data_IF_582053710772
#
_entry.id   IF_582053710772
#
_cell.length_a   1.000
_cell.length_b   1.000
_cell.length_c   1.000
_cell.angle_alpha   90.00
_cell.angle_beta   90.00
_cell.angle_gamma   90.00
#
_symmetry.space_group_name_H-M   'P 1'
#
loop_
_entity.id
_entity.type
_entity.pdbx_description
1 polymer ?
#
# COMPACT_ATOMS: atom_id res chain seq x y z
N UNK A 1 6.65 -81.80 -42.56
CA UNK A 1 4.91 -81.48 -42.72
C UNK A 1 4.51 -80.04 -43.21
N UNK A 2 4.70 -79.69 -44.89
CA UNK A 2 3.97 -78.60 -45.15
C UNK A 2 2.88 -78.45 -44.87
N UNK A 3 2.43 -77.07 -44.54
CA UNK A 3 1.26 -77.15 -44.76
C UNK A 3 0.80 -76.05 -46.01
N UNK A 4 0.30 -76.39 -47.06
CA UNK A 4 -0.38 -75.82 -47.74
C UNK A 4 -1.80 -74.88 -47.43
N UNK A 5 -1.76 -73.58 -47.42
CA UNK A 5 -2.68 -72.64 -47.05
C UNK A 5 -3.45 -72.53 -48.24
N UNK A 6 -4.66 -72.99 -48.13
CA UNK A 6 -5.74 -72.63 -49.54
C UNK A 6 -5.93 -71.11 -50.07
N UNK A 7 -5.90 -70.69 -51.04
CA UNK A 7 -6.04 -69.51 -51.40
C UNK A 7 -7.62 -68.68 -50.72
N UNK A 8 -8.64 -69.62 -50.27
CA UNK A 8 -9.68 -69.03 -49.58
C UNK A 8 -8.73 -68.59 -48.23
N UNK A 9 -8.02 -69.16 -47.67
CA UNK A 9 -7.78 -68.94 -46.19
C UNK A 9 -6.57 -67.96 -46.05
N UNK A 10 -5.68 -67.58 -47.40
CA UNK A 10 -4.99 -66.58 -47.70
C UNK A 10 -5.71 -65.22 -47.89
N UNK A 11 -6.90 -65.38 -48.74
CA UNK A 11 -7.56 -64.46 -48.75
C UNK A 11 -7.88 -63.26 -47.90
N UNK A 12 -8.75 -64.60 -47.09
CA UNK A 12 -9.21 -64.32 -45.64
C UNK A 12 -8.15 -63.41 -44.25
N UNK A 13 -7.07 -63.84 -44.17
CA UNK A 13 -6.07 -63.64 -43.67
C UNK A 13 -5.48 -62.21 -44.09
N UNK A 14 -5.97 -62.06 -45.31
CA UNK A 14 -5.71 -60.69 -45.83
C UNK A 14 -6.53 -59.65 -45.53
N UNK A 15 -7.79 -59.81 -45.79
CA UNK A 15 -8.91 -59.41 -45.45
C UNK A 15 -8.73 -58.62 -44.17
N UNK A 16 -8.42 -59.88 -42.43
CA UNK A 16 -8.26 -59.54 -41.71
C UNK A 16 -7.00 -58.65 -41.60
N UNK A 17 -5.83 -58.97 -41.82
CA UNK A 17 -5.07 -58.06 -41.70
C UNK A 17 -5.05 -56.26 -42.11
N UNK A 18 -5.80 -56.35 -43.25
CA UNK A 18 -6.17 -54.62 -43.49
C UNK A 18 -7.28 -54.20 -43.21
N UNK A 19 -8.73 -55.15 -42.48
CA UNK A 19 -9.27 -54.48 -41.86
C UNK A 19 -9.08 -54.26 -40.06
N UNK A 20 -7.64 -55.06 -39.65
CA UNK A 20 -7.05 -54.33 -38.51
C UNK A 20 -5.88 -53.25 -38.87
N UNK A 21 -5.55 -53.03 -39.54
CA UNK A 21 -4.62 -52.09 -40.19
C UNK A 21 -5.40 -50.91 -40.52
N UNK A 22 -6.62 -50.90 -40.54
CA UNK A 22 -7.44 -49.70 -40.98
C UNK A 22 -7.64 -49.44 -39.76
N UNK A 23 -8.27 -50.05 -38.95
CA UNK A 23 -9.09 -50.03 -37.30
C UNK A 23 -7.92 -49.28 -36.45
N UNK A 24 -6.53 -49.52 -36.75
CA UNK A 24 -5.71 -49.13 -35.67
C UNK A 24 -5.39 -47.94 -36.89
N UNK A 25 -5.00 -47.87 -38.08
CA UNK A 25 -5.04 -46.44 -38.35
C UNK A 25 -6.14 -45.07 -38.04
N UNK A 26 -7.03 -45.55 -38.08
CA UNK A 26 -8.05 -44.70 -37.39
C UNK A 26 -8.42 -44.67 -35.64
N UNK A 27 -7.85 -45.36 -35.16
CA UNK A 27 -7.67 -45.50 -34.10
C UNK A 27 -6.75 -44.43 -33.69
N UNK A 28 -5.40 -44.28 -34.52
CA UNK A 28 -4.23 -43.42 -34.69
C UNK A 28 -4.54 -42.22 -34.96
N UNK A 29 -5.19 -42.03 -35.74
CA UNK A 29 -5.97 -40.46 -36.20
C UNK A 29 -7.10 -39.85 -35.40
N UNK A 30 -7.39 -40.71 -34.49
CA UNK A 30 -8.72 -40.42 -33.87
C UNK A 30 -8.18 -40.18 -32.33
N UNK A 31 -7.10 -40.53 -31.74
CA UNK A 31 -6.40 -40.25 -30.57
C UNK A 31 -5.34 -38.76 -31.15
N UNK A 32 -4.73 -38.68 -32.30
CA UNK A 32 -4.45 -37.42 -32.70
C UNK A 32 -4.79 -36.31 -33.10
N UNK A 33 -6.47 -36.70 -33.08
CA UNK A 33 -7.76 -35.57 -33.43
C UNK A 33 -8.07 -35.03 -31.87
N UNK A 34 -8.27 -36.22 -30.91
CA UNK A 34 -8.53 -35.89 -29.70
C UNK A 34 -7.36 -35.34 -28.45
N UNK A 35 -6.34 -35.46 -29.10
CA UNK A 35 -4.66 -34.98 -28.57
C UNK A 35 -4.67 -33.13 -28.92
N UNK A 36 -5.26 -33.06 -30.34
CA UNK A 36 -5.46 -31.40 -30.86
C UNK A 36 -6.38 -31.17 -30.84
N UNK A 37 -7.75 -31.33 -30.23
CA UNK A 37 -8.61 -30.76 -29.91
C UNK A 37 -8.10 -30.28 -28.25
N UNK A 38 -7.77 -31.22 -27.16
CA UNK A 38 -7.35 -30.95 -25.67
C UNK A 38 -6.05 -29.68 -25.81
N UNK A 39 -5.71 -30.21 -26.76
CA UNK A 39 -4.29 -28.87 -26.76
C UNK A 39 -5.17 -26.98 -27.12
N UNK A 40 -6.39 -27.09 -28.10
CA UNK A 40 -7.16 -26.01 -27.98
C UNK A 40 -8.07 -25.59 -27.07
N UNK A 41 -7.73 -26.10 -25.73
CA UNK A 41 -8.39 -25.96 -24.71
C UNK A 41 -7.70 -25.42 -24.22
N UNK A 42 -6.40 -25.10 -23.72
CA UNK A 42 -5.72 -23.90 -22.89
C UNK A 42 -6.20 -22.55 -23.54
N UNK A 43 -6.53 -21.90 -21.95
CA UNK A 43 -6.57 -20.23 -22.44
C UNK A 43 -4.94 -19.49 -22.07
N UNK A 44 -4.22 -20.33 -22.44
CA UNK A 44 -2.77 -19.77 -22.31
C UNK A 44 -2.65 -19.90 -23.83
N UNK A 45 -1.69 -18.67 -24.25
CA UNK A 45 -0.93 -18.73 -25.55
C UNK A 45 -0.14 -19.53 -25.86
N UNK A 46 1.31 -19.60 -24.77
CA UNK A 46 2.19 -20.22 -24.18
C UNK A 46 2.45 -20.59 -22.92
N UNK A 47 2.79 -21.97 -22.77
CA UNK A 47 3.16 -22.46 -21.38
C UNK A 47 4.96 -22.62 -21.58
N UNK A 48 5.51 -21.99 -20.29
CA UNK A 48 6.86 -22.70 -20.21
C UNK A 48 7.25 -23.53 -19.19
N UNK A 49 8.24 -24.35 -19.50
CA UNK A 49 8.22 -25.62 -18.55
C UNK A 49 10.31 -25.88 -18.30
N UNK A 50 10.51 -26.38 -17.67
CA UNK A 50 11.55 -27.45 -17.61
C UNK A 50 11.42 -28.70 -17.69
N UNK A 51 12.20 -29.19 -18.82
CA UNK A 51 12.46 -29.97 -18.92
C UNK A 51 13.82 -31.09 -18.77
N UNK A 52 14.49 -31.32 -17.72
CA UNK A 52 15.70 -31.43 -17.49
C UNK A 52 16.56 -30.40 -16.98
N UNK A 53 17.78 -30.08 -18.33
CA UNK A 53 18.36 -28.83 -18.06
C UNK A 53 18.03 -27.88 -19.05
N UNK A 54 16.98 -28.34 -19.65
CA UNK A 54 16.65 -27.19 -21.12
C UNK A 54 15.23 -26.45 -20.36
N UNK A 55 15.05 -25.15 -20.57
CA UNK A 55 14.21 -24.55 -20.47
C UNK A 55 12.85 -24.59 -22.32
N UNK A 56 11.62 -24.55 -21.83
CA UNK A 56 10.66 -24.49 -23.22
C UNK A 56 9.56 -23.86 -22.82
N UNK A 57 9.54 -23.67 -24.31
CA UNK A 57 8.27 -22.30 -24.71
C UNK A 57 7.26 -23.15 -25.76
N UNK A 58 6.25 -23.70 -25.28
CA UNK A 58 5.23 -24.43 -25.95
C UNK A 58 3.71 -23.95 -26.34
N UNK A 59 3.96 -23.83 -27.16
CA UNK A 59 2.51 -22.90 -27.83
C UNK A 59 1.42 -23.92 -28.01
N UNK A 60 0.21 -23.26 -27.59
CA UNK A 60 -0.98 -24.14 -27.46
C UNK A 60 -1.32 -23.75 -28.33
N UNK A 61 -1.69 -23.09 -29.38
CA UNK A 61 -2.34 -23.13 -30.72
C UNK A 61 -1.85 -24.03 -31.49
N UNK A 62 -0.63 -24.71 -31.70
CA UNK A 62 0.34 -25.54 -32.35
C UNK A 62 0.38 -27.11 -31.78
N UNK A 63 0.43 -26.82 -30.17
CA UNK A 63 0.57 -27.60 -29.20
C UNK A 63 2.50 -28.39 -29.59
N UNK A 64 3.23 -27.09 -30.01
CA UNK A 64 4.60 -27.93 -29.94
C UNK A 64 5.50 -27.24 -29.46
N UNK A 65 6.70 -27.72 -29.40
CA UNK A 65 7.47 -26.66 -28.91
C UNK A 65 8.35 -25.43 -29.67
N UNK A 66 8.04 -24.17 -29.81
CA UNK A 66 8.38 -23.57 -30.44
C UNK A 66 9.85 -22.75 -30.28
N UNK A 67 10.33 -23.19 -29.10
CA UNK A 67 11.74 -22.34 -28.48
C UNK A 67 12.27 -23.04 -27.38
N UNK A 68 13.29 -23.23 -27.28
CA UNK A 68 14.46 -24.14 -26.52
C UNK A 68 15.99 -23.39 -26.03
N UNK A 69 16.16 -23.56 -24.81
CA UNK A 69 17.47 -23.18 -24.49
C UNK A 69 17.60 -23.92 -22.72
N UNK A 70 19.08 -23.68 -22.76
CA UNK A 70 19.67 -24.01 -21.52
C UNK A 70 19.41 -22.52 -20.53
N UNK A 71 18.74 -21.98 -20.86
CA UNK A 71 18.82 -20.03 -20.37
C UNK A 71 17.09 -19.81 -20.52
N UNK A 72 17.00 -19.80 -19.06
CA UNK A 72 15.51 -19.58 -18.95
C UNK A 72 14.89 -17.91 -20.17
N UNK A 73 16.31 -16.47 -19.74
CA UNK A 73 15.61 -15.99 -20.23
C UNK A 73 15.22 -15.35 -21.73
N UNK A 74 15.98 -16.11 -22.40
CA UNK A 74 15.51 -16.29 -24.09
C UNK A 74 14.22 -17.04 -24.28
N UNK A 75 13.95 -17.80 -23.42
CA UNK A 75 12.52 -18.82 -23.48
C UNK A 75 11.50 -17.96 -23.08
N UNK A 76 11.55 -17.25 -21.82
CA UNK A 76 10.74 -16.36 -21.20
C UNK A 76 10.16 -15.14 -22.44
N UNK A 77 11.19 -14.53 -23.08
CA UNK A 77 11.46 -13.39 -23.88
C UNK A 77 10.91 -13.78 -24.49
N UNK A 78 10.77 -14.90 -25.47
CA UNK A 78 10.05 -15.68 -26.82
C UNK A 78 8.90 -15.51 -26.40
N UNK A 79 8.31 -16.63 -25.52
CA UNK A 79 7.24 -16.48 -25.34
C UNK A 79 6.45 -15.48 -25.01
N UNK A 80 6.95 -14.68 -24.29
CA UNK A 80 6.22 -13.32 -24.39
C UNK A 80 6.11 -11.91 -25.32
N UNK A 81 6.81 -12.48 -25.98
CA UNK A 81 6.75 -11.33 -27.61
C UNK A 81 6.00 -12.23 -28.23
N UNK A 82 5.75 -13.27 -28.63
CA UNK A 82 4.84 -14.17 -29.39
C UNK A 82 3.33 -14.15 -28.64
N UNK A 83 3.36 -14.43 -27.72
CA UNK A 83 2.11 -14.39 -26.48
C UNK A 83 1.50 -13.38 -25.64
N UNK A 84 0.20 -13.13 -26.07
CA UNK A 84 -0.24 -12.24 -24.95
C UNK A 84 -0.39 -12.84 -23.49
N UNK A 85 -1.06 -14.29 -23.60
CA UNK A 85 -1.54 -14.68 -22.12
C UNK A 85 -0.10 -16.18 -22.21
N UNK A 86 0.76 -15.53 -21.04
CA UNK A 86 1.83 -17.04 -20.93
C UNK A 86 1.79 -17.21 -19.42
N UNK A 87 1.79 -18.92 -19.36
CA UNK A 87 1.76 -19.54 -18.28
C UNK A 87 3.01 -20.21 -17.82
N UNK A 88 4.19 -20.02 -17.03
CA UNK A 88 4.80 -20.27 -16.49
C UNK A 88 4.80 -21.76 -15.57
N UNK A 89 4.74 -22.45 -15.84
CA UNK A 89 4.60 -23.76 -14.96
C UNK A 89 5.94 -23.87 -13.22
N UNK A 90 5.25 -24.36 -12.47
CA UNK A 90 6.22 -24.41 -11.63
C UNK A 90 7.53 -25.03 -11.44
N UNK A 91 8.58 -24.43 -11.44
CA UNK A 91 10.03 -24.24 -11.26
C UNK A 91 10.94 -22.71 -10.95
N UNK A 92 11.95 -23.61 -11.05
CA UNK A 92 13.41 -22.43 -11.09
C UNK A 92 13.86 -22.13 -12.25
N UNK A 93 13.86 -21.02 -12.87
CA UNK A 93 13.78 -19.97 -14.04
C UNK A 93 14.61 -19.05 -13.62
N UNK A 94 16.78 -19.50 -13.62
CA UNK A 94 17.46 -18.10 -13.38
C UNK A 94 17.30 -17.30 -14.95
N UNK A 95 17.32 -16.13 -14.51
CA UNK A 95 17.43 -15.36 -15.68
C UNK A 95 18.53 -14.79 -15.73
N UNK A 96 19.36 -14.37 -17.14
CA UNK A 96 20.87 -14.38 -17.54
C UNK A 96 20.60 -13.01 -18.15
N UNK A 97 19.95 -12.30 -18.35
CA UNK A 97 19.28 -10.93 -19.19
C UNK A 97 17.91 -11.04 -18.57
N UNK A 98 17.66 -9.59 -18.77
CA UNK A 98 16.14 -8.87 -18.37
C UNK A 98 15.66 -9.40 -19.46
N UNK A 99 13.80 -9.54 -19.62
CA UNK A 99 12.79 -10.40 -19.72
C UNK A 99 12.03 -9.02 -19.98
N UNK A 100 11.55 -8.75 -21.22
CA UNK A 100 10.64 -7.03 -21.44
C UNK A 100 9.14 -7.57 -22.19
N UNK A 101 8.00 -6.69 -21.80
CA UNK A 101 6.94 -7.24 -22.36
C UNK A 101 6.59 -5.41 -22.67
N UNK A 102 6.67 -5.76 -24.03
CA UNK A 102 7.02 -4.56 -24.92
C UNK A 102 5.87 -4.07 -25.51
N UNK A 103 5.44 -2.73 -25.07
CA UNK A 103 3.87 -2.30 -26.30
C UNK A 103 2.81 -3.44 -26.47
N UNK A 104 2.19 -3.91 -24.74
CA UNK A 104 1.52 -4.90 -24.92
C UNK A 104 0.43 -4.51 -24.49
N UNK A 105 -0.66 -4.50 -24.63
CA UNK A 105 -2.12 -4.36 -23.93
C UNK A 105 -2.80 -6.03 -23.35
N UNK A 106 -3.21 -6.22 -22.48
CA UNK A 106 -4.05 -7.04 -21.82
C UNK A 106 -3.28 -8.05 -21.88
N UNK A 107 -1.43 -8.15 -21.75
CA UNK A 107 -0.66 -9.38 -21.75
C UNK A 107 -0.62 -9.60 -20.04
N UNK A 108 -0.37 -10.88 -20.36
CA UNK A 108 -0.76 -11.93 -18.90
C UNK A 108 0.32 -12.79 -18.53
N UNK A 109 1.23 -12.34 -17.87
CA UNK A 109 2.27 -13.64 -16.82
C UNK A 109 1.48 -14.40 -15.59
N UNK A 110 1.24 -15.40 -16.01
CA UNK A 110 0.66 -16.50 -15.13
C UNK A 110 1.86 -17.27 -13.84
N UNK A 111 1.49 -17.76 -12.96
CA UNK A 111 1.67 -18.89 -12.75
C UNK A 111 0.89 -19.26 -11.34
N UNK A 112 1.17 -20.52 -10.71
CA UNK A 112 0.87 -21.35 -9.72
C UNK A 112 1.79 -21.61 -8.88
N UNK A 113 3.17 -21.18 -8.62
CA UNK A 113 3.88 -21.17 -7.49
C UNK A 113 5.67 -21.35 -8.56
N UNK A 114 5.68 -20.61 -9.61
CA UNK A 114 7.23 -21.02 -10.52
C UNK A 114 8.33 -19.73 -9.53
N UNK A 115 9.42 -19.95 -9.84
CA UNK A 115 10.16 -18.62 -9.26
C UNK A 115 11.07 -18.54 -10.08
N UNK A 116 11.43 -17.06 -10.18
CA UNK A 116 11.87 -16.28 -11.00
C UNK A 116 13.50 -15.99 -10.31
N UNK A 117 14.48 -16.61 -10.25
CA UNK A 117 15.88 -16.19 -10.03
C UNK A 117 16.03 -15.33 -10.48
N UNK A 118 16.23 -13.75 -9.81
CA UNK A 118 16.57 -12.97 -11.14
C UNK A 118 17.71 -12.32 -11.19
N UNK A 119 18.95 -13.13 -10.24
CA UNK A 119 20.36 -12.53 -10.48
C UNK A 119 20.61 -11.27 -10.41
N UNK A 120 19.75 -9.99 -9.72
CA UNK A 120 19.96 -8.41 -10.45
C UNK A 120 19.24 -8.19 -12.02
N UNK A 121 18.74 -9.84 -12.30
CA UNK A 121 18.09 -9.13 -13.73
C UNK A 121 16.43 -8.57 -13.42
N UNK A 122 16.02 -8.07 -14.28
CA UNK A 122 14.68 -7.48 -14.16
C UNK A 122 13.60 -8.21 -15.17
N UNK A 123 12.01 -8.49 -15.00
CA UNK A 123 11.31 -8.77 -15.58
C UNK A 123 10.35 -7.42 -15.46
N UNK A 124 10.46 -6.74 -17.19
CA UNK A 124 9.74 -5.46 -17.18
C UNK A 124 8.51 -5.51 -18.16
N UNK A 125 7.58 -4.75 -17.74
CA UNK A 125 6.38 -4.54 -18.70
C UNK A 125 6.33 -2.95 -18.70
N UNK A 126 6.18 -2.68 -20.25
CA UNK A 126 6.93 -1.25 -21.16
C UNK A 126 6.23 -1.01 -21.31
N UNK A 127 5.93 0.12 -21.94
CA UNK A 127 5.02 0.75 -23.04
C UNK A 127 6.25 1.96 -23.03
N UNK A 128 6.09 2.40 -25.03
CA UNK A 128 6.82 3.28 -25.78
C UNK A 128 5.74 4.81 -25.19
N UNK A 129 4.49 4.47 -24.55
CA UNK A 129 4.16 5.35 -23.88
C UNK A 129 2.83 4.57 -23.22
N UNK A 130 2.58 5.34 -21.60
CA UNK A 130 0.88 4.34 -21.40
C UNK A 130 -0.16 3.92 -21.96
N UNK A 131 -0.15 4.64 -23.22
CA UNK A 131 -1.11 3.85 -24.58
C UNK A 131 -0.36 2.83 -24.93
N UNK A 132 0.44 2.41 -24.71
CA UNK A 132 1.27 1.43 -25.43
C UNK A 132 1.27 -0.07 -24.56
N UNK A 133 1.42 0.46 -23.73
CA UNK A 133 1.13 -0.65 -22.64
C UNK A 133 0.11 -0.55 -21.11
N UNK A 134 -0.85 -1.80 -21.54
CA UNK A 134 -2.27 -1.24 -20.72
C UNK A 134 -2.72 -2.48 -20.41
N UNK A 135 -3.32 -2.43 -18.92
CA UNK A 135 -4.10 -3.47 -18.60
C UNK A 135 -3.74 -5.15 -18.28
N UNK A 136 -2.14 -4.74 -18.41
CA UNK A 136 -1.47 -5.99 -17.97
C UNK A 136 -1.44 -6.80 -16.71
N UNK A 137 -0.89 -7.69 -16.52
CA UNK A 137 -1.36 -8.35 -15.52
C UNK A 137 -0.12 -9.74 -14.96
N UNK A 138 0.52 -9.65 -14.05
CA UNK A 138 1.70 -10.37 -13.26
C UNK A 138 1.18 -11.03 -12.18
N UNK A 139 1.26 -12.32 -12.37
CA UNK A 139 0.37 -13.10 -11.32
C UNK A 139 1.29 -14.42 -10.77
N UNK A 140 0.72 -15.06 -9.17
CA UNK A 140 1.69 -16.08 -9.09
C UNK A 140 2.75 -16.59 -8.98
N UNK A 141 4.26 -15.62 -9.06
CA UNK A 141 5.31 -16.21 -9.55
C UNK A 141 6.41 -15.26 -7.75
N UNK A 142 7.23 -16.26 -7.57
CA UNK A 142 8.34 -15.83 -6.67
C UNK A 142 9.73 -15.25 -7.36
N UNK A 143 9.82 -13.88 -7.28
CA UNK A 143 10.98 -13.24 -7.85
C UNK A 143 11.67 -13.42 -6.63
N UNK A 144 13.05 -14.10 -6.63
CA UNK A 144 14.71 -14.05 -5.83
C UNK A 144 15.53 -12.85 -6.39
N UNK A 145 16.26 -12.24 -5.37
CA UNK A 145 17.10 -11.45 -6.31
C UNK A 145 17.09 -10.57 -7.72
N UNK A 146 15.75 -10.18 -7.46
CA UNK A 146 15.63 -9.55 -8.87
C UNK A 146 14.38 -8.54 -8.98
N UNK A 147 14.38 -7.50 -10.22
CA UNK A 147 12.81 -6.76 -10.25
C UNK A 147 11.91 -7.01 -10.95
N UNK A 148 10.43 -6.83 -10.58
CA UNK A 148 9.39 -6.36 -11.41
C UNK A 148 9.96 -5.23 -11.76
N UNK A 149 9.58 -4.47 -12.94
CA UNK A 149 9.30 -3.06 -12.97
C UNK A 149 8.19 -3.24 -14.32
N UNK A 150 7.74 -1.84 -13.83
CA UNK A 150 6.66 -1.33 -14.96
C UNK A 150 6.93 0.00 -15.06
N UNK A 151 6.81 0.28 -16.41
CA UNK A 151 7.53 1.21 -16.86
C UNK A 151 6.20 2.13 -17.87
N UNK A 152 6.11 3.70 -17.86
CA UNK A 152 4.93 3.74 -18.98
C UNK A 152 3.71 3.05 -19.43
N UNK A 153 3.10 2.91 -17.95
CA UNK A 153 2.01 1.59 -18.25
C UNK A 153 0.88 2.44 -17.47
N UNK A 154 -0.40 1.48 -18.35
CA UNK A 154 -1.57 2.07 -17.63
C UNK A 154 -2.46 0.85 -16.75
N UNK A 155 -3.15 0.50 -15.81
CA UNK A 155 -3.65 -0.33 -15.86
C UNK A 155 -3.10 -1.43 -14.55
N UNK A 156 -1.93 -1.57 -15.09
CA UNK A 156 -0.91 -3.18 -14.74
C UNK A 156 -1.40 -3.27 -13.01
N UNK A 157 -1.63 -4.66 -13.09
CA UNK A 157 -2.15 -5.43 -12.05
C UNK A 157 -1.02 -6.32 -11.63
N UNK A 158 -0.42 -6.44 -9.85
CA UNK A 158 0.60 -7.16 -9.73
C UNK A 158 0.09 -8.06 -8.79
N UNK A 159 -0.45 -9.25 -8.66
CA UNK A 159 -0.87 -9.84 -7.64
C UNK A 159 -0.68 -11.15 -7.36
N UNK A 160 -0.84 -11.60 -5.65
CA UNK A 160 0.11 -12.71 -5.57
C UNK A 160 1.15 -13.19 -5.83
N UNK A 161 2.00 -12.34 -5.76
CA UNK A 161 3.64 -12.39 -5.81
C UNK A 161 4.36 -12.58 -4.78
N UNK A 162 5.41 -13.08 -4.38
CA UNK A 162 6.09 -12.75 -3.60
C UNK A 162 7.82 -12.75 -3.95
N UNK A 163 8.11 -11.65 -3.39
CA UNK A 163 9.57 -11.06 -3.60
C UNK A 163 10.79 -10.95 -2.53
N UNK A 164 11.90 -11.88 -2.94
CA UNK A 164 12.55 -12.49 -1.39
C UNK A 164 13.74 -11.27 -1.73
N UNK A 165 14.75 -11.13 -1.04
CA UNK A 165 16.06 -10.59 -1.28
C UNK A 165 16.54 -9.55 -2.56
N UNK A 166 15.73 -8.80 -2.76
CA UNK A 166 15.78 -8.04 -3.73
C UNK A 166 16.62 -6.59 -3.43
N UNK A 167 17.24 -5.94 -4.05
CA UNK A 167 17.86 -4.70 -3.81
C UNK A 167 16.46 -4.04 -3.94
N UNK A 168 15.72 -3.79 -5.11
CA UNK A 168 14.46 -3.34 -5.57
C UNK A 168 13.44 -4.25 -6.03
N UNK A 169 12.53 -4.49 -5.23
CA UNK A 169 11.61 -5.57 -5.12
C UNK A 169 10.14 -5.43 -6.48
N UNK A 170 9.59 -4.19 -6.23
CA UNK A 170 9.10 -3.54 -7.48
C UNK A 170 9.55 -2.50 -7.91
N UNK A 171 9.31 -2.01 -8.91
CA UNK A 171 9.86 -0.89 -9.61
C UNK A 171 8.94 -0.02 -10.20
N UNK A 172 7.97 1.34 -9.91
CA UNK A 172 7.29 1.93 -11.05
C UNK A 172 8.30 2.96 -11.60
N UNK A 173 8.55 3.18 -12.46
CA UNK A 173 9.39 4.46 -13.00
C UNK A 173 8.35 5.22 -14.43
N UNK A 174 8.73 6.06 -14.75
CA UNK A 174 7.91 7.26 -15.90
C UNK A 174 9.49 7.59 -16.23
N UNK A 175 9.59 7.36 -17.93
CA UNK A 175 10.62 7.80 -18.62
C UNK A 175 10.11 8.84 -20.18
N UNK A 176 8.98 8.25 -20.13
CA UNK A 176 8.81 8.58 -21.33
C UNK A 176 7.03 9.67 -21.01
N UNK A 177 6.12 8.62 -20.53
CA UNK A 177 4.55 9.17 -20.22
C UNK A 177 4.57 8.98 -18.64
N UNK A 178 3.51 8.90 -18.08
CA UNK A 178 3.40 8.25 -16.30
C UNK A 178 2.76 6.86 -16.38
N UNK A 179 2.59 6.75 -15.54
CA UNK A 179 2.45 5.16 -15.11
C UNK A 179 1.19 5.01 -13.92
N UNK A 180 -0.37 5.42 -14.40
CA UNK A 180 -0.94 5.27 -13.55
C UNK A 180 -2.01 3.93 -13.29
N UNK A 181 -3.02 4.27 -12.54
CA UNK A 181 -4.26 2.79 -12.18
C UNK A 181 -3.63 1.64 -11.65
N UNK A 182 -2.14 1.66 -11.28
CA UNK A 182 -1.38 0.68 -10.94
C UNK A 182 -2.11 0.22 -9.51
N UNK A 183 -2.07 -1.23 -9.91
CA UNK A 183 -3.14 -2.35 -8.85
C UNK A 183 -1.46 -3.61 -8.10
N UNK A 184 -1.39 -3.43 -6.98
CA UNK A 184 -0.57 -3.99 -6.08
C UNK A 184 -1.37 -4.89 -5.16
N UNK A 185 -1.85 -5.79 -5.36
CA UNK A 185 -2.90 -7.23 -4.34
C UNK A 185 -2.41 -8.62 -3.88
N UNK A 186 -2.21 -8.57 -2.71
CA UNK A 186 -2.05 -10.13 -1.95
C UNK A 186 -0.67 -10.55 -2.29
N UNK A 187 0.70 -9.28 -2.28
CA UNK A 187 1.87 -9.62 -2.33
C UNK A 187 2.33 -9.57 -0.89
N UNK A 188 3.61 -10.46 -1.44
CA UNK A 188 4.95 -10.38 0.33
C UNK A 188 6.01 -10.18 -0.50
N UNK A 189 6.70 -9.14 0.16
CA UNK A 189 8.08 -8.50 0.55
C UNK A 189 8.53 -8.77 1.67
N UNK A 190 10.27 -9.72 1.18
CA UNK A 190 10.76 -10.17 2.68
C UNK A 190 11.75 -9.89 2.00
N UNK A 191 12.59 -9.63 2.99
CA UNK A 191 14.20 -8.96 3.10
C UNK A 191 14.77 -8.74 1.85
N UNK A 192 13.86 -7.43 1.34
CA UNK A 192 14.03 -6.52 0.19
C UNK A 192 14.57 -5.13 0.20
N UNK A 193 15.69 -4.44 0.09
CA UNK A 193 16.13 -3.28 0.35
C UNK A 193 15.02 -1.76 0.29
N UNK A 194 14.32 -2.26 -1.18
CA UNK A 194 13.51 -1.39 -1.35
C UNK A 194 11.71 -1.94 -1.65
N UNK A 195 11.14 -2.70 -0.96
CA UNK A 195 9.94 -3.30 -1.44
C UNK A 195 9.38 -3.02 -2.69
N UNK A 196 8.37 -1.35 -2.20
CA UNK A 196 8.37 -0.74 -3.57
C UNK A 196 8.43 0.36 -3.82
N UNK A 197 9.03 1.00 -4.85
CA UNK A 197 9.95 2.27 -5.11
C UNK A 197 8.99 2.66 -6.27
N UNK A 198 8.21 4.03 -6.29
CA UNK A 198 7.73 4.85 -7.23
C UNK A 198 9.02 5.78 -7.41
N UNK A 199 9.89 6.04 -8.53
CA UNK A 199 10.84 7.02 -9.19
C UNK A 199 10.80 8.11 -9.31
N UNK A 200 11.48 8.58 -8.98
CA UNK A 200 11.55 10.23 -10.26
C UNK A 200 11.70 10.27 -11.22
N UNK A 201 10.44 10.72 -11.72
CA UNK A 201 10.08 10.84 -13.33
C UNK A 201 12.00 11.02 -14.10
N UNK A 202 11.70 10.80 -15.12
CA UNK A 202 13.27 10.94 -15.82
C UNK A 202 12.64 11.78 -17.29
N UNK A 203 13.26 11.77 -18.56
CA UNK A 203 12.92 12.50 -19.64
C UNK A 203 12.16 13.45 -19.53
N UNK A 204 10.90 13.17 -20.29
CA UNK A 204 9.96 14.34 -20.76
C UNK A 204 8.78 13.95 -19.82
N UNK A 205 8.76 12.76 -19.06
CA UNK A 205 7.39 12.17 -18.03
C UNK A 205 7.17 13.05 -17.04
N UNK A 206 6.09 12.73 -16.70
CA UNK A 206 5.48 13.45 -15.54
C UNK A 206 5.68 12.69 -14.19
N UNK A 207 5.47 12.86 -13.03
CA UNK A 207 5.90 12.28 -11.61
C UNK A 207 4.30 11.75 -11.30
N UNK A 208 3.30 11.22 -12.59
CA UNK A 208 2.41 10.85 -12.00
C UNK A 208 2.39 9.19 -11.93
N UNK A 209 1.90 9.29 -10.38
CA UNK A 209 1.62 7.44 -10.18
C UNK A 209 -0.01 7.31 -9.78
N UNK A 210 -0.37 8.03 -10.62
CA UNK A 210 -1.91 8.57 -9.50
C UNK A 210 -2.99 7.33 -10.17
N UNK A 211 -3.96 7.24 -8.99
CA UNK A 211 -5.34 6.35 -9.01
C UNK A 211 -4.79 4.96 -8.97
N UNK A 212 -3.68 4.79 -8.07
CA UNK A 212 -2.84 3.63 -7.71
C UNK A 212 -3.85 2.95 -7.09
N UNK A 213 -3.58 1.64 -6.45
CA UNK A 213 -4.07 1.20 -5.21
C UNK A 213 -2.66 -0.05 -4.70
N UNK A 214 -2.27 -0.10 -3.15
CA UNK A 214 -2.14 -1.42 -3.03
C UNK A 214 -2.55 -1.82 -1.72
N UNK A 215 -2.68 -2.61 -1.78
CA UNK A 215 -3.89 -3.92 -0.89
C UNK A 215 -3.28 -5.24 -0.53
N UNK A 216 -3.61 -5.36 0.80
CA UNK A 216 -3.75 -7.05 1.22
C UNK A 216 -2.08 -7.13 0.86
N UNK A 217 -1.08 -6.53 1.20
CA UNK A 217 0.35 -6.62 1.10
C UNK A 217 0.94 -7.05 2.56
N UNK A 218 1.90 -7.61 2.34
CA UNK A 218 2.63 -8.16 3.43
C UNK A 218 4.55 -7.94 3.22
N UNK A 219 4.96 -6.91 4.44
CA UNK A 219 6.29 -6.74 3.83
C UNK A 219 7.00 -6.79 5.74
N UNK A 220 7.95 -7.88 5.58
CA UNK A 220 8.62 -7.95 6.20
C UNK A 220 9.96 -7.22 6.24
N UNK A 221 10.60 -6.45 6.42
CA UNK A 221 11.88 -5.47 6.24
C UNK A 221 12.44 -5.85 7.38
N UNK A 222 13.99 -5.58 6.52
CA UNK A 222 15.30 -5.88 7.09
C UNK A 222 15.78 -4.50 7.39
N UNK A 223 17.84 -4.48 8.38
CA UNK A 223 18.02 -3.68 7.90
C UNK A 223 18.57 -2.68 6.86
N UNK A 224 18.75 -1.37 7.15
CA UNK A 224 19.09 -0.09 6.30
C UNK A 224 17.66 -0.25 4.63
N UNK A 225 16.32 -0.66 4.98
CA UNK A 225 15.42 -1.12 4.14
C UNK A 225 14.55 -0.21 4.48
N UNK A 226 13.53 0.11 3.07
CA UNK A 226 12.50 0.86 3.37
C UNK A 226 11.28 -0.50 2.88
N UNK A 227 9.95 0.01 2.92
CA UNK A 227 8.87 -0.74 2.67
C UNK A 227 8.46 -0.61 1.17
N UNK A 228 7.70 0.95 1.10
CA UNK A 228 7.47 1.85 0.28
C UNK A 228 8.18 3.01 -0.08
N UNK A 229 8.76 3.04 -0.88
CA UNK A 229 9.22 4.55 -1.37
C UNK A 229 8.61 5.78 -2.61
N UNK A 230 8.26 6.78 -1.86
CA UNK A 230 7.89 7.92 -2.82
C UNK A 230 8.80 8.74 -2.90
N UNK A 231 9.60 9.10 -4.14
CA UNK A 231 10.99 9.87 -4.20
C UNK A 231 10.60 10.99 -4.91
N UNK A 232 11.53 11.69 -4.33
CA UNK A 232 11.18 13.25 -5.05
C UNK A 232 10.65 13.53 -6.42
N UNK A 233 9.75 14.10 -6.65
CA UNK A 233 8.72 14.47 -7.59
C UNK A 233 8.33 13.63 -8.16
N UNK A 234 8.19 11.92 -7.52
CA UNK A 234 6.93 10.89 -7.54
C UNK A 234 6.13 11.05 -7.27
N UNK A 235 4.49 11.28 -7.79
CA UNK A 235 3.15 11.83 -7.27
C UNK A 235 2.49 10.36 -7.27
N UNK A 236 2.11 9.51 -6.03
CA UNK A 236 1.57 8.73 -6.14
C UNK A 236 0.41 9.50 -5.31
N UNK A 237 -0.54 9.99 -5.95
CA UNK A 237 -1.89 11.31 -5.33
C UNK A 237 -3.10 10.14 -5.84
N UNK A 238 -4.10 10.48 -5.27
CA UNK A 238 -5.48 10.12 -5.59
C UNK A 238 -5.22 8.91 -5.30
N UNK A 239 -4.62 8.03 -4.88
CA UNK A 239 -4.37 6.64 -4.68
C UNK A 239 -4.84 6.09 -3.06
N UNK A 240 -4.52 4.87 -3.17
CA UNK A 240 -4.91 4.11 -1.79
C UNK A 240 -3.86 3.10 -0.97
N UNK A 241 -3.48 3.04 0.18
CA UNK A 241 -3.02 2.50 0.59
C UNK A 241 -3.82 1.60 2.08
N UNK A 242 -4.40 0.08 1.78
CA UNK A 242 -5.37 -0.68 2.55
C UNK A 242 -5.51 -2.04 2.85
N UNK A 243 -5.22 -2.25 3.98
CA UNK A 243 -4.75 -3.70 4.86
C UNK A 243 -3.73 -3.89 4.51
N UNK A 244 -2.57 -3.46 4.22
CA UNK A 244 -1.28 -3.50 4.21
C UNK A 244 -0.87 -3.49 6.00
N UNK A 245 0.36 -4.75 5.77
CA UNK A 245 1.00 -4.98 7.32
C UNK A 245 2.46 -4.86 6.97
N UNK A 246 2.94 -4.32 8.14
CA UNK A 246 4.23 -4.31 8.19
C UNK A 246 5.20 -4.62 9.15
N UNK A 247 6.46 -5.44 9.20
CA UNK A 247 7.24 -6.38 10.24
C UNK A 247 8.55 -5.86 9.92
N UNK A 248 8.61 -4.57 11.26
CA UNK A 248 9.79 -4.27 11.70
C UNK A 248 10.87 -4.31 12.63
N UNK A 249 12.01 -3.95 12.67
CA UNK A 249 13.09 -3.96 14.14
C UNK A 249 12.73 -5.58 14.84
N UNK A 250 12.65 -6.74 13.34
CA UNK A 250 12.83 -8.37 14.20
C UNK A 250 14.74 -8.38 14.85
N UNK A 251 14.60 -8.92 15.70
CA UNK A 251 16.05 -9.28 16.11
C UNK A 251 16.79 -8.38 16.23
N UNK A 252 16.99 -7.06 16.69
CA UNK A 252 17.49 -5.74 17.24
C UNK A 252 18.07 -4.90 15.29
N UNK A 253 17.40 -5.45 14.49
CA UNK A 253 17.56 -4.25 13.04
C UNK A 253 16.62 -2.92 13.32
N UNK A 254 17.90 -2.74 12.92
CA UNK A 254 17.69 -0.88 12.95
C UNK A 254 17.66 -0.32 11.27
N UNK A 255 17.23 1.24 11.26
CA UNK A 255 17.26 1.73 9.84
C UNK A 255 16.85 1.23 9.34
N UNK A 256 15.41 1.29 9.45
CA UNK A 256 13.98 0.97 8.60
C UNK A 256 13.14 1.59 8.77
N UNK A 257 11.98 1.95 7.54
CA UNK A 257 10.92 2.55 7.16
C UNK A 257 10.04 2.11 6.52
N UNK A 258 9.35 2.01 6.98
CA UNK A 258 7.56 1.69 6.45
C UNK A 258 7.59 1.75 5.16
N UNK A 259 7.16 3.75 5.70
CA UNK A 259 6.79 4.11 4.31
C UNK A 259 7.55 5.66 4.03
N UNK A 260 8.29 6.08 3.23
CA UNK A 260 9.35 6.81 2.65
C UNK A 260 8.82 7.52 1.93
N UNK A 261 8.44 9.42 1.92
CA UNK A 261 7.75 10.03 1.46
C UNK A 261 8.45 10.98 0.67
N UNK A 262 9.71 11.21 -0.16
CA UNK A 262 10.32 12.48 -0.74
C UNK A 262 9.51 12.87 -1.49
N UNK A 263 8.68 12.59 -1.96
CA UNK A 263 7.71 13.07 -3.24
C UNK A 263 6.46 13.80 -2.61
N UNK A 264 4.80 13.02 -3.69
CA UNK A 264 3.88 13.62 -3.19
C UNK A 264 2.62 12.22 -3.11
N UNK A 265 2.14 12.46 -1.97
CA UNK A 265 1.09 11.10 -1.42
C UNK A 265 -0.75 12.45 -1.89
N UNK A 266 -0.29 13.06 -2.65
CA UNK A 266 -1.86 14.00 -2.39
C UNK A 266 -2.90 13.70 -2.11
N UNK A 267 -3.73 13.51 -1.37
CA UNK A 267 -5.17 12.73 -2.16
C UNK A 267 -5.05 11.21 -1.72
N UNK A 268 -3.88 10.94 -1.24
CA UNK A 268 -3.84 9.63 -0.79
C UNK A 268 -4.34 9.04 0.45
N UNK A 269 -5.06 7.89 0.43
CA UNK A 269 -6.07 7.54 1.48
C UNK A 269 -5.07 6.23 2.11
N UNK A 270 -4.76 6.30 3.39
CA UNK A 270 -4.26 5.24 4.03
C UNK A 270 -5.37 4.26 5.10
N UNK A 271 -5.42 3.27 5.01
CA UNK A 271 -6.60 2.57 5.98
C UNK A 271 -6.35 1.22 5.88
N UNK A 272 -6.68 0.63 7.37
CA UNK A 272 -6.30 -1.13 7.72
C UNK A 272 -4.95 -1.18 8.07
N UNK A 273 -3.70 -0.17 7.75
CA UNK A 273 -2.81 -0.29 7.37
C UNK A 273 -1.83 -0.40 9.31
N UNK A 274 -0.76 -1.30 9.39
CA UNK A 274 -0.68 -2.07 10.62
C UNK A 274 0.74 -2.06 10.36
N UNK A 275 1.82 -0.58 11.05
CA UNK A 275 2.87 -0.89 11.59
C UNK A 275 3.55 -1.62 12.37
N UNK A 276 4.31 -2.56 12.24
CA UNK A 276 4.64 -3.31 14.11
C UNK A 276 6.11 -3.42 14.08
N UNK A 277 6.56 -3.23 15.14
CA UNK A 277 7.93 -3.25 15.21
C UNK A 277 8.37 -3.86 16.42
N UNK A 278 9.16 -4.79 16.17
CA UNK A 278 9.71 -6.13 17.57
C UNK A 278 10.60 -5.35 17.62
N UNK A 279 11.50 -3.93 17.87
CA UNK A 279 12.13 -3.87 18.32
C UNK A 279 12.11 -3.54 20.23
N UNK A 280 13.45 -4.28 21.01
CA UNK A 280 13.27 -3.50 22.48
C UNK A 280 13.58 -2.33 22.84
N UNK A 281 14.78 -1.96 21.48
CA UNK A 281 15.09 -0.47 21.68
C UNK A 281 15.81 -0.05 20.01
N UNK A 282 14.85 1.00 20.17
CA UNK A 282 14.43 0.61 18.52
C UNK A 282 15.60 2.06 18.21
N UNK A 283 16.24 1.72 16.96
CA UNK A 283 17.21 3.02 16.64
C UNK A 283 16.91 2.64 14.83
N UNK A 284 17.15 4.18 14.54
CA UNK A 284 16.27 5.04 13.31
C UNK A 284 15.13 4.08 12.24
N UNK A 285 14.15 3.80 13.24
CA UNK A 285 12.75 3.18 13.12
C UNK A 285 11.82 3.29 13.09
N UNK A 286 11.25 4.59 11.66
CA UNK A 286 10.38 4.93 11.33
C UNK A 286 8.85 3.97 10.54
N UNK A 287 7.87 4.49 11.12
CA UNK A 287 7.00 3.54 10.46
C UNK A 287 6.18 4.31 9.09
N UNK A 288 6.33 6.16 9.25
CA UNK A 288 6.35 6.47 8.00
C UNK A 288 7.63 7.54 8.74
N UNK A 289 8.16 7.93 6.86
CA UNK A 289 9.08 9.29 7.44
C UNK A 289 8.65 9.73 6.16
N UNK A 290 8.93 11.57 6.44
CA UNK A 290 8.56 12.50 5.33
C UNK A 290 10.06 13.29 5.20
N UNK A 291 10.27 13.19 3.91
CA UNK A 291 11.86 14.17 3.17
C UNK A 291 11.48 15.64 3.19
N UNK A 292 12.66 16.17 2.99
CA UNK A 292 12.83 17.61 2.97
C UNK A 292 11.81 17.81 1.48
N UNK A 293 11.85 17.35 0.53
CA UNK A 293 11.10 18.00 -0.87
C UNK A 293 9.43 16.97 -0.67
N UNK A 294 9.16 16.18 -0.01
CA UNK A 294 7.43 16.10 0.21
C UNK A 294 6.80 17.09 0.15
N UNK A 295 5.42 17.15 -0.45
CA UNK A 295 4.95 18.23 -1.38
C UNK A 295 3.88 17.82 -0.15
N UNK A 296 3.00 16.59 -0.19
CA UNK A 296 1.80 16.30 0.62
C UNK A 296 2.00 14.62 1.30
N UNK A 297 2.19 14.92 2.17
CA UNK A 297 1.87 13.73 3.45
C UNK A 297 0.20 12.67 2.87
N UNK A 298 0.50 11.59 3.10
CA UNK A 298 -0.95 10.84 2.70
C UNK A 298 -1.96 11.01 4.15
N UNK A 299 -3.35 10.76 3.70
CA UNK A 299 -4.34 11.01 4.85
C UNK A 299 -4.54 9.77 5.58
N UNK A 300 -4.17 10.16 6.66
CA UNK A 300 -4.36 8.60 7.83
C UNK A 300 -6.37 8.29 8.13
N UNK A 301 -6.71 7.35 8.29
CA UNK A 301 -7.71 7.20 7.95
C UNK A 301 -7.80 5.85 9.14
N UNK A 302 -9.35 5.51 9.41
CA UNK A 302 -9.44 4.55 10.24
C UNK A 302 -8.73 3.29 10.01
N UNK A 303 -8.09 2.73 11.66
CA UNK A 303 -7.56 1.04 11.57
C UNK A 303 -6.27 1.24 10.68
N UNK A 304 -5.69 2.18 11.48
CA UNK A 304 -4.41 2.61 11.17
C UNK A 304 -3.38 1.94 12.73
N UNK A 305 -2.81 1.31 13.27
CA UNK A 305 -2.27 0.95 14.11
C UNK A 305 -0.65 0.86 14.51
N UNK A 306 0.26 1.82 15.38
CA UNK A 306 1.72 1.22 15.21
C UNK A 306 2.00 0.34 16.70
N UNK A 307 2.17 -0.34 16.20
CA UNK A 307 2.43 -1.51 17.28
C UNK A 307 4.26 -2.09 17.85
N UNK A 308 3.93 -2.12 18.85
CA UNK A 308 5.94 -2.16 19.50
C UNK A 308 6.48 -0.64 19.65
N UNK A 309 7.45 -0.98 19.82
CA UNK A 309 8.22 0.44 20.41
C UNK A 309 9.46 0.95 18.83
N UNK A 310 8.98 1.81 18.81
CA UNK A 310 9.50 3.24 17.55
C UNK A 310 10.34 4.08 17.80
N UNK A 311 11.63 4.08 17.03
CA UNK A 311 12.48 5.63 16.90
C UNK A 311 11.15 6.97 16.57
N UNK A 312 10.19 6.77 16.06
CA UNK A 312 9.58 7.71 15.61
C UNK A 312 8.32 6.82 14.95
N UNK A 313 6.98 7.08 15.21
CA UNK A 313 5.75 6.73 14.36
C UNK A 313 5.84 7.27 12.97
N UNK A 314 5.82 8.58 13.09
CA UNK A 314 6.30 9.54 11.95
C UNK A 314 7.36 10.57 12.11
N UNK A 315 8.12 10.37 11.72
CA UNK A 315 9.31 11.19 11.20
C UNK A 315 9.19 12.20 10.26
N UNK A 316 8.85 13.33 10.73
CA UNK A 316 8.45 14.56 10.62
C UNK A 316 9.67 15.48 10.88
N UNK A 317 10.74 15.79 10.61
CA UNK A 317 11.68 16.97 11.04
C UNK A 317 11.65 18.05 10.12
N UNK A 318 10.48 18.19 9.02
CA UNK A 318 10.68 19.59 7.98
C UNK A 318 8.69 19.85 8.50
N UNK A 319 8.13 19.43 9.62
CA UNK A 319 6.63 20.37 9.66
C UNK A 319 5.73 20.32 8.96
N UNK A 320 5.41 19.30 8.04
CA UNK A 320 4.86 19.07 6.55
C UNK A 320 3.54 18.75 7.51
N UNK A 321 2.55 18.93 6.79
CA UNK A 321 0.87 18.36 7.27
C UNK A 321 0.11 17.36 7.57
N UNK A 322 0.27 16.51 8.57
CA UNK A 322 -0.42 15.16 8.48
C UNK A 322 -1.82 15.42 8.65
N UNK A 323 -2.85 14.61 7.76
CA UNK A 323 -4.43 14.74 7.83
C UNK A 323 -4.59 13.63 8.22
N UNK A 324 -5.31 13.39 8.73
CA UNK A 324 -6.69 12.14 9.48
C UNK A 324 -7.91 12.38 8.55
N UNK A 325 -8.53 11.17 9.40
CA UNK A 325 -10.24 10.78 9.04
C UNK A 325 -10.99 10.49 10.35
N UNK A 326 -10.96 10.81 11.58
CA UNK A 326 -12.35 10.60 12.73
C UNK A 326 -12.09 9.71 13.56
N UNK A 327 -12.40 10.15 14.73
CA UNK A 327 -13.00 9.40 15.88
C UNK A 327 -13.78 10.56 16.56
N UNK A 328 -15.16 9.89 17.11
CA UNK A 328 -15.63 10.97 18.55
C UNK A 328 -15.37 11.03 19.85
N UNK A 329 -15.05 11.98 20.60
CA UNK A 329 -14.44 12.11 21.95
C UNK A 329 -15.82 12.61 22.65
N UNK A 330 -15.61 12.29 23.83
CA UNK A 330 -16.59 13.24 24.88
C UNK A 330 -14.93 13.35 26.18
N UNK A 331 -15.44 14.56 27.00
CA UNK A 331 -14.56 14.53 28.26
C UNK A 331 -15.75 15.66 29.05
N UNK A 332 -16.15 15.23 30.45
CA UNK A 332 -17.24 15.97 30.99
C UNK A 332 -17.04 16.39 32.38
N UNK A 333 -17.46 17.08 32.90
CA UNK A 333 -17.25 17.46 34.10
C UNK A 333 -15.59 17.83 34.92
N UNK A 334 -15.19 18.05 33.57
CA UNK A 334 -13.46 18.58 34.48
C UNK A 334 -13.45 19.95 35.41
N UNK A 335 -12.99 19.50 36.49
CA UNK A 335 -12.83 21.08 37.67
C UNK A 335 -12.24 21.70 36.77
N UNK A 336 -12.21 23.03 36.87
CA UNK A 336 -11.29 24.27 36.67
C UNK A 336 -11.10 24.88 37.86
N UNK A 337 -9.93 24.95 38.38
CA UNK A 337 -9.25 25.48 39.28
C UNK A 337 -9.43 27.31 39.21
N UNK A 338 -10.42 28.02 40.03
CA UNK A 338 -10.65 29.19 40.14
C UNK A 338 -9.68 29.85 40.88
N UNK A 339 -9.18 31.12 40.30
CA UNK A 339 -8.22 32.19 40.97
C UNK A 339 -8.69 32.94 41.39
N UNK A 340 -8.18 33.99 42.29
CA UNK A 340 -8.74 35.04 43.57
C UNK A 340 -8.00 35.77 43.25
N UNK A 341 -9.01 37.12 43.40
CA UNK A 341 -8.84 38.75 43.22
C UNK A 341 -8.65 39.09 42.32
N UNK A 342 -9.49 38.29 41.27
CA UNK A 342 -9.05 38.50 39.87
C UNK A 342 -7.54 38.37 39.13
N UNK A 343 -6.85 37.21 39.72
CA UNK A 343 -6.12 36.80 38.99
C UNK A 343 -6.37 34.84 38.43
N UNK A 344 -6.43 35.04 37.40
CA UNK A 344 -6.84 33.01 36.98
C UNK A 344 -5.89 32.17 37.82
N UNK A 345 -6.63 31.39 37.57
CA UNK A 345 -6.18 30.07 38.71
C UNK A 345 -5.56 29.17 37.84
N UNK A 346 -4.77 28.23 37.47
CA UNK A 346 -3.75 27.80 37.07
C UNK A 346 -4.39 26.97 36.37
N UNK A 347 -4.29 27.04 34.86
CA UNK A 347 -4.29 26.45 33.73
C UNK A 347 -4.87 24.89 33.35
N UNK A 348 -5.59 25.04 33.41
CA UNK A 348 -5.85 23.19 33.20
C UNK A 348 -6.11 22.66 31.37
N UNK A 349 -4.83 21.68 30.76
CA UNK A 349 -4.84 21.84 29.52
C UNK A 349 -5.40 20.29 28.76
N UNK A 350 -6.20 20.42 27.87
CA UNK A 350 -7.45 18.96 27.67
C UNK A 350 -6.47 18.57 26.72
N UNK A 351 -6.07 17.32 26.52
CA UNK A 351 -5.28 16.42 25.61
C UNK A 351 -6.24 15.56 25.04
N UNK A 352 -6.37 15.45 23.81
CA UNK A 352 -6.87 14.02 23.26
C UNK A 352 -5.74 13.11 22.40
N UNK A 353 -4.87 12.46 23.25
CA UNK A 353 -4.13 11.77 22.03
C UNK A 353 -4.53 10.23 22.04
N UNK A 354 -4.17 9.76 20.91
CA UNK A 354 -3.04 9.99 20.09
C UNK A 354 -3.49 11.25 19.09
N UNK A 355 -4.60 11.25 19.19
CA UNK A 355 -6.01 12.03 18.20
C UNK A 355 -5.38 13.50 17.92
N UNK A 356 -6.31 14.25 17.15
CA UNK A 356 -5.93 16.07 17.40
C UNK A 356 -7.34 16.00 17.22
N UNK A 357 -7.60 17.50 18.09
CA UNK A 357 -9.29 18.00 18.10
C UNK A 357 -9.90 18.42 16.28
N UNK A 358 -10.38 18.23 15.75
CA UNK A 358 -10.36 18.56 14.58
C UNK A 358 -11.70 19.42 14.98
N UNK A 359 -12.52 19.32 15.40
CA UNK A 359 -14.05 20.38 16.03
C UNK A 359 -14.28 20.07 17.35
N UNK A 360 -15.15 20.95 18.28
CA UNK A 360 -15.37 20.41 19.82
C UNK A 360 -16.62 21.51 19.78
N UNK A 361 -17.17 21.26 20.59
CA UNK A 361 -18.22 22.22 21.19
C UNK A 361 -18.34 21.89 22.74
N UNK A 362 -18.16 23.18 24.00
CA UNK A 362 -17.27 23.48 25.00
C UNK A 362 -19.09 23.96 25.62
N UNK A 363 -19.32 23.16 27.28
CA UNK A 363 -20.31 23.31 27.82
C UNK A 363 -19.23 24.03 29.36
N UNK A 364 -19.87 24.84 29.82
CA UNK A 364 -19.44 25.38 31.08
C UNK A 364 -20.68 25.47 32.01
N UNK A 365 -20.14 25.21 33.17
CA UNK A 365 -21.16 24.55 34.13
C UNK A 365 -20.42 25.31 35.64
N UNK A 366 -21.13 26.76 35.84
CA UNK A 366 -20.76 27.38 37.46
C UNK A 366 -21.66 27.08 38.41
N UNK A 367 -21.52 26.84 39.61
CA UNK A 367 -22.08 26.12 40.83
C UNK A 367 -21.40 27.08 41.71
N UNK A 368 -22.53 26.99 42.88
CA UNK A 368 -21.85 27.53 44.23
C UNK A 368 -23.07 28.92 44.65
N UNK A 369 -22.18 29.25 45.73
CA UNK A 369 -22.32 30.55 46.17
C UNK A 369 -21.97 31.82 46.11
N UNK A 370 -22.22 33.13 45.64
CA UNK A 370 -21.65 34.00 44.87
C UNK A 370 -21.71 35.14 46.08
N UNK A 371 -20.45 35.97 46.42
CA UNK A 371 -20.80 37.22 47.29
C UNK A 371 -21.11 38.12 46.83
N UNK A 372 -21.49 39.56 47.14
CA UNK A 372 -22.18 40.25 46.71
C UNK A 372 -21.28 41.07 45.33
N UNK A 373 -21.72 41.24 43.90
CA UNK A 373 -20.78 41.67 42.68
C UNK A 373 -19.51 40.79 42.57
N UNK A 374 -19.47 39.78 43.20
CA UNK A 374 -18.48 38.62 42.66
C UNK A 374 -18.71 38.09 40.97
N UNK A 375 -17.90 38.39 40.62
CA UNK A 375 -18.01 37.61 39.09
C UNK A 375 -16.66 36.42 39.09
N UNK A 376 -17.24 35.49 38.35
CA UNK A 376 -16.50 34.23 37.77
C UNK A 376 -16.05 34.57 36.44
N UNK A 377 -15.08 34.83 35.84
CA UNK A 377 -14.69 34.46 34.62
C UNK A 377 -13.57 32.95 33.61
N UNK A 378 -14.74 32.50 33.37
CA UNK A 378 -13.55 31.62 32.76
C UNK A 378 -13.28 31.32 31.24
N UNK A 379 -12.43 31.28 30.74
CA UNK A 379 -11.54 31.85 29.78
C UNK A 379 -11.29 30.59 28.34
N UNK A 380 -11.22 30.25 27.80
CA UNK A 380 -10.90 29.38 26.48
C UNK A 380 -9.66 30.04 25.78
N UNK A 381 -8.45 29.19 25.41
CA UNK A 381 -7.83 28.95 24.57
C UNK A 381 -7.24 27.99 23.89
N UNK A 382 -7.20 27.85 22.75
CA UNK A 382 -6.50 26.72 21.56
C UNK A 382 -5.24 26.94 21.92
N UNK A 383 -4.18 25.88 21.83
CA UNK A 383 -3.02 25.77 21.21
C UNK A 383 -2.96 24.80 20.44
N UNK A 384 -2.43 25.76 19.22
CA UNK A 384 -2.15 24.85 18.11
C UNK A 384 -1.10 23.91 18.46
N UNK A 385 -1.01 22.82 17.17
CA UNK A 385 0.48 22.10 17.10
C UNK A 385 1.90 23.07 16.54
N UNK A 386 1.44 23.82 16.21
CA UNK A 386 2.41 25.09 16.33
C UNK A 386 2.90 25.78 17.20
N UNK A 387 2.50 25.49 18.48
CA UNK A 387 2.39 25.89 19.27
C UNK A 387 1.99 27.74 19.60
N UNK A 388 1.53 28.31 18.57
CA UNK A 388 0.77 29.34 19.30
C UNK A 388 -0.53 29.41 19.86
N UNK A 389 -1.17 29.95 20.38
CA UNK A 389 -2.14 30.40 21.41
C UNK A 389 -3.18 31.01 20.59
N UNK A 390 -4.30 30.58 20.48
CA UNK A 390 -5.81 31.17 20.37
C UNK A 390 -5.56 32.86 20.53
N UNK A 391 -6.57 33.59 20.13
CA UNK A 391 -7.25 34.85 21.21
C UNK A 391 -8.19 34.15 22.18
N UNK A 392 -8.34 34.54 23.27
CA UNK A 392 -9.26 34.32 24.19
C UNK A 392 -10.35 34.34 23.86
N UNK A 393 -11.13 33.54 24.12
CA UNK A 393 -12.85 33.67 24.57
C UNK A 393 -13.11 34.02 26.22
N UNK A 394 -13.55 34.67 26.36
CA UNK A 394 -14.32 34.81 27.93
C UNK A 394 -15.52 34.81 28.45
N UNK A 395 -15.93 34.22 29.49
CA UNK A 395 -17.52 33.66 29.44
C UNK A 395 -17.78 34.42 31.17
N UNK A 396 -18.58 35.53 31.28
CA UNK A 396 -18.83 35.80 32.75
C UNK A 396 -20.02 35.53 33.29
N UNK A 397 -19.45 35.01 34.60
CA UNK A 397 -20.79 34.92 35.42
C UNK A 397 -21.06 35.54 36.64
N UNK A 398 -22.09 35.67 37.08
CA UNK A 398 -22.59 36.67 38.59
C UNK A 398 -23.45 35.43 39.09
N UNK A 399 -24.01 34.34 38.58
CA UNK A 399 -24.67 33.38 39.19
C UNK A 399 -24.61 31.55 38.91
N UNK A 400 -25.32 30.85 39.58
CA UNK A 400 -25.16 29.62 39.26
C UNK A 400 -25.49 29.22 38.03
N UNK A 401 -24.91 28.74 36.88
CA UNK A 401 -25.63 28.69 35.66
C UNK A 401 -25.25 27.29 34.55
N UNK A 402 -25.32 27.23 33.26
CA UNK A 402 -24.62 26.50 32.48
C UNK A 402 -24.51 27.21 30.77
N UNK A 403 -23.94 26.94 30.39
CA UNK A 403 -23.52 27.90 29.13
C UNK A 403 -22.61 26.61 28.24
N UNK A 404 -23.43 27.13 27.33
CA UNK A 404 -22.61 26.11 25.69
C UNK A 404 -21.96 27.48 25.15
N UNK A 405 -20.76 27.45 24.63
CA UNK A 405 -20.37 28.38 23.56
C UNK A 405 -21.03 28.44 22.38
N UNK A 406 -21.13 29.52 22.05
CA UNK A 406 -21.85 29.78 20.83
C UNK A 406 -20.76 29.60 19.87
N UNK A 407 -21.47 29.31 18.34
CA UNK A 407 -20.49 29.12 17.33
C UNK A 407 -19.61 30.09 16.92
N UNK A 408 -20.43 30.99 16.92
CA UNK A 408 -19.24 32.77 16.81
C UNK A 408 -18.05 32.60 18.30
N UNK A 409 -18.60 32.21 19.30
CA UNK A 409 -17.47 32.08 20.05
C UNK A 409 -16.46 30.91 19.84
N UNK A 410 -16.72 29.60 19.13
CA UNK A 410 -16.30 28.84 18.28
C UNK A 410 -14.94 29.19 17.58
N UNK A 411 -15.84 30.13 17.24
CA UNK A 411 -15.25 30.57 15.16
C UNK A 411 -14.00 31.53 15.80
N UNK A 412 -14.06 32.57 16.78
CA UNK A 412 -13.08 33.10 17.83
C UNK A 412 -11.61 32.81 17.56
N UNK A 413 -12.15 31.18 18.44
CA UNK A 413 -11.01 30.59 18.78
C UNK A 413 -9.81 30.21 17.65
N UNK A 414 -10.28 30.10 16.53
CA UNK A 414 -9.98 29.97 15.34
C UNK A 414 -8.98 30.83 14.55
N UNK A 415 -7.70 31.30 14.78
CA UNK A 415 -6.99 32.69 14.16
C UNK A 415 -6.72 31.97 12.56
N UNK A 416 -6.75 30.43 12.22
CA UNK A 416 -6.32 29.40 10.92
C UNK A 416 -6.84 28.36 11.07
N UNK A 417 -6.94 27.72 10.01
CA UNK A 417 -7.04 26.30 10.57
C UNK A 417 -5.95 25.34 10.84
N UNK A 418 -5.45 25.64 11.98
CA UNK A 418 -4.43 25.25 12.67
C UNK A 418 -5.27 23.61 13.37
N UNK A 419 -4.69 23.07 13.48
CA UNK A 419 -4.78 21.41 14.10
C UNK A 419 -4.52 21.88 16.18
N UNK A 420 -5.55 21.34 16.78
CA UNK A 420 -5.88 21.55 17.60
C UNK A 420 -5.12 20.88 18.80
N UNK A 421 -3.88 21.36 19.48
CA UNK A 421 -3.28 20.38 20.24
C UNK A 421 -3.77 20.40 21.21
N UNK A 422 -4.12 21.53 21.96
CA UNK A 422 -4.57 21.43 23.55
C UNK A 422 -5.88 22.51 23.26
N UNK A 423 -7.08 22.12 24.17
CA UNK A 423 -7.83 23.17 24.77
C UNK A 423 -7.14 23.33 26.25
N UNK A 424 -7.42 24.96 26.23
CA UNK A 424 -6.70 25.45 27.65
C UNK A 424 -8.13 26.12 28.25
N UNK A 425 -7.89 25.84 29.66
CA UNK A 425 -9.14 26.74 30.23
C UNK A 425 -8.37 26.69 31.62
N UNK A 426 -9.06 28.23 32.38
CA UNK A 426 -8.93 28.67 32.91
C UNK A 426 -9.87 29.67 33.84
N UNK A 427 -10.07 29.80 34.71
CA UNK A 427 -10.86 30.31 35.51
C UNK A 427 -10.70 31.58 36.57
N UNK A 428 -11.22 32.79 36.76
CA UNK A 428 -10.86 33.71 38.24
C UNK A 428 -12.30 34.40 38.71
N UNK A 429 -12.03 34.12 40.11
CA UNK A 429 -12.67 35.13 40.74
C UNK A 429 -12.86 36.67 41.20
N UNK A 430 -13.45 37.42 40.92
CA UNK A 430 -13.27 39.32 41.12
C UNK A 430 -12.61 39.18 42.78
N UNK A 431 -13.54 38.41 43.56
CA UNK A 431 -13.65 38.13 45.27
C UNK A 431 -12.01 37.47 45.64
N UNK A 432 -11.86 37.72 46.67
CA UNK A 432 -10.71 37.60 47.63
C UNK A 432 -11.09 35.56 47.98
N UNK A 433 -11.88 35.52 47.93
CA UNK A 433 -12.20 34.10 48.44
C UNK A 433 -13.62 33.96 47.98
N UNK A 434 -13.63 32.17 47.27
CA UNK A 434 -15.12 32.14 46.36
C UNK A 434 -15.60 30.83 46.87
N UNK A 435 -16.98 30.37 47.13
CA UNK A 435 -17.54 29.17 46.88
C UNK A 435 -17.99 28.76 45.64
N UNK A 436 -17.92 29.47 44.41
CA UNK A 436 -18.06 29.00 43.25
C UNK A 436 -17.06 27.94 42.76
N UNK A 437 -17.91 26.75 41.95
CA UNK A 437 -16.82 25.47 41.25
C UNK A 437 -17.18 26.27 39.93
N UNK A 438 -15.91 25.68 38.94
CA UNK A 438 -15.99 26.01 37.86
C UNK A 438 -16.28 24.41 36.75
N UNK A 439 -16.98 23.78 36.58
CA UNK A 439 -16.88 22.66 35.43
C UNK A 439 -17.01 22.99 34.05
N UNK A 440 -16.06 22.13 33.36
CA UNK A 440 -16.02 22.19 31.89
C UNK A 440 -16.16 20.83 31.10
N UNK A 441 -17.23 21.14 29.98
CA UNK A 441 -17.49 19.41 29.22
C UNK A 441 -16.74 19.77 27.96
N UNK A 442 -16.56 18.84 27.35
CA UNK A 442 -16.18 18.78 25.76
C UNK A 442 -16.72 17.65 24.97
N UNK A 443 -17.02 17.90 23.59
CA UNK A 443 -17.97 17.16 22.85
C UNK A 443 -17.31 17.25 21.57
N UNK A 444 -16.74 16.26 20.95
CA UNK A 444 -16.16 16.98 19.39
C UNK A 444 -15.89 15.71 18.53
N UNK A 445 -15.03 15.84 17.29
CA UNK A 445 -14.33 15.02 16.82
C UNK A 445 -13.12 15.30 17.05
N UNK A 446 -11.90 13.96 16.51
CA UNK A 446 -10.51 14.09 16.75
C UNK A 446 -10.45 13.65 14.76
N UNK A 447 -9.04 14.01 14.26
CA UNK A 447 -8.43 13.63 13.14
C UNK A 447 -7.06 13.22 13.51
#
# INVERSE_FOLDING_TARGET
>A
MKITLSKRIFALILVIALALSAVNTYLIFDLRRALEDAAHDSPYDYVIFQDGNMYKAKNQASGYVDFTSADASPVISHALTEGNTVYIKPGNYTLSSDVQVYNKKNAKILSDGATIIGNGKKLVIKGDSYAGSQDNLVSGLTIINGTLRIENSFGTTVSSMAFVNSSTALELANTETWSEGIKIEDCRFVNSRESIVFRTPTGNSTGSYASSQISRCFFNIHDDSVGITVEYQAEFSDSQLRDVRMWMGENGMRNQTGLLVDGSMHQTLLSGVVFESFADYPDQLYAISLGETSVTPPILAGGISFLGNWTAKIHNPFGKWISGLGAVFKQENLNIPIGLSGQYGATQEFHLRPDTISSFKPKIQVQGSFATNETITVRFRLEFVDNIISRSVEKSFTNSTTLWLSDDDVLRLFPSQSIIWAILVDAKASSATTDATVQVSFYGVTT
#
